data_IF_052417584190
#
_entry.id   IF_052417584190
#
_cell.length_a   1.000
_cell.length_b   1.000
_cell.length_c   1.000
_cell.angle_alpha   90.00
_cell.angle_beta   90.00
_cell.angle_gamma   90.00
#
_symmetry.space_group_name_H-M   'P 1'
#
loop_
_entity.id
_entity.type
_entity.pdbx_description
1 polymer ?
#
# COMPACT_ATOMS: atom_id res chain seq x y z
N UNK A 1 8.07 -20.27 7.53
CA UNK A 1 8.43 -18.77 7.90
C UNK A 1 9.74 -18.09 7.17
N UNK A 2 10.31 -18.75 6.85
CA UNK A 2 11.59 -18.45 5.86
C UNK A 2 11.35 -17.74 4.93
N UNK A 3 10.33 -17.90 4.27
CA UNK A 3 9.69 -17.27 3.10
C UNK A 3 8.74 -16.13 2.91
N UNK A 4 8.57 -15.79 4.25
CA UNK A 4 7.65 -14.08 4.23
C UNK A 4 8.18 -13.08 4.52
N UNK A 5 9.32 -13.46 5.34
CA UNK A 5 10.32 -12.54 5.56
C UNK A 5 11.21 -12.14 4.64
N UNK A 6 11.86 -13.02 3.64
CA UNK A 6 12.06 -12.41 2.37
C UNK A 6 10.96 -12.14 1.23
N UNK A 7 10.22 -12.33 1.46
CA UNK A 7 9.06 -11.46 0.63
C UNK A 7 8.79 -10.00 0.40
N UNK A 8 8.86 -10.04 1.92
CA UNK A 8 8.56 -8.00 2.62
C UNK A 8 9.31 -6.99 1.95
N UNK A 9 10.46 -7.13 1.39
CA UNK A 9 11.14 -5.96 1.09
C UNK A 9 11.07 -6.06 -0.38
N UNK A 10 10.41 -7.22 -1.14
CA UNK A 10 10.50 -7.21 -2.76
C UNK A 10 8.79 -6.59 -2.93
N UNK A 11 8.24 -6.73 -1.95
CA UNK A 11 6.19 -6.33 -1.74
C UNK A 11 6.51 -4.56 -1.63
N UNK A 12 7.67 -4.37 -0.84
CA UNK A 12 7.60 -2.77 -0.33
C UNK A 12 8.41 -2.26 -1.60
N UNK A 13 9.45 -2.89 -2.50
CA UNK A 13 9.94 -2.53 -4.05
C UNK A 13 8.56 -2.63 -4.73
N UNK A 14 7.75 -3.14 -4.48
CA UNK A 14 6.11 -3.41 -5.56
C UNK A 14 5.63 -1.73 -5.00
N UNK A 15 5.23 -1.14 -4.51
CA UNK A 15 4.70 -0.38 -3.66
C UNK A 15 5.09 1.49 -4.26
N UNK A 16 6.81 1.24 -4.57
CA UNK A 16 7.40 2.55 -4.99
C UNK A 16 7.18 2.36 -6.65
N UNK A 17 6.82 1.15 -7.41
CA UNK A 17 6.45 1.24 -8.66
C UNK A 17 5.20 2.19 -9.07
N UNK A 18 5.80 2.45 -10.57
CA UNK A 18 5.56 3.40 -11.45
C UNK A 18 3.95 2.98 -12.10
N UNK A 19 3.63 1.58 -12.12
CA UNK A 19 2.51 1.03 -12.81
C UNK A 19 1.21 0.71 -11.37
N UNK A 20 0.34 1.00 -11.57
CA UNK A 20 -0.81 1.40 -10.58
C UNK A 20 -1.42 -0.23 -10.39
N UNK A 21 -1.10 -0.92 -11.12
CA UNK A 21 -1.38 -2.34 -11.00
C UNK A 21 -0.69 -3.15 -10.32
N UNK A 22 1.06 -2.90 -10.68
CA UNK A 22 1.73 -3.66 -9.82
C UNK A 22 1.62 -3.26 -8.39
N UNK A 23 1.69 -1.59 -7.80
CA UNK A 23 1.00 -1.25 -6.62
C UNK A 23 -0.30 -1.88 -5.97
N UNK A 24 -1.16 -1.84 -6.88
CA UNK A 24 -2.15 -2.83 -6.12
C UNK A 24 -1.84 -4.21 -5.96
N UNK A 25 -1.69 -5.09 -7.02
CA UNK A 25 -0.59 -6.60 -6.56
C UNK A 25 0.05 -6.89 -5.72
N UNK A 26 0.99 -5.60 -5.06
CA UNK A 26 1.71 -5.68 -3.74
C UNK A 26 1.31 -5.32 -3.01
N UNK A 27 -0.10 -4.74 -2.77
CA UNK A 27 -0.90 -4.25 -1.49
C UNK A 27 -1.86 -5.14 -1.34
N UNK A 28 -2.67 -5.98 -1.88
CA UNK A 28 -2.96 -7.56 -1.94
C UNK A 28 -2.28 -8.63 -1.71
N UNK A 29 -1.00 -8.42 -2.08
CA UNK A 29 -0.34 -9.67 -1.69
C UNK A 29 0.36 -9.67 -0.22
N UNK A 30 0.45 -8.00 0.70
CA UNK A 30 0.82 -7.77 2.00
C UNK A 30 -0.88 -7.98 2.82
N UNK A 31 -1.88 -8.27 1.95
CA UNK A 31 -2.78 -8.37 3.04
C UNK A 31 -3.09 -9.66 2.82
N UNK A 32 -2.80 -10.54 2.00
CA UNK A 32 -2.86 -11.64 1.88
C UNK A 32 -1.83 -12.56 3.12
N UNK A 33 -0.62 -11.98 3.15
CA UNK A 33 0.25 -12.09 3.88
C UNK A 33 0.33 -11.74 5.70
N UNK A 34 -0.71 -10.58 5.81
CA UNK A 34 -1.19 -10.64 6.97
C UNK A 34 -2.38 -11.31 7.56
N UNK A 35 -3.23 -11.70 6.85
CA UNK A 35 -4.20 -12.53 6.39
C UNK A 35 -3.63 -13.98 7.07
N UNK A 36 -2.43 -14.71 6.39
CA UNK A 36 -2.64 -16.15 6.58
C UNK A 36 -1.00 -16.53 7.62
N UNK A 37 0.08 -15.16 7.67
CA UNK A 37 0.71 -14.88 8.41
C UNK A 37 1.12 -14.31 9.55
N UNK A 38 0.21 -13.46 9.63
CA UNK A 38 0.34 -12.66 10.95
C UNK A 38 1.41 -11.81 10.88
N UNK A 39 1.43 -10.99 11.78
CA UNK A 39 2.39 -9.42 12.00
C UNK A 39 3.92 -9.85 12.24
N UNK A 40 3.90 -11.06 12.42
CA UNK A 40 5.77 -11.53 12.87
C UNK A 40 6.55 -10.52 11.98
N UNK A 41 6.44 -11.24 10.85
CA UNK A 41 7.08 -10.48 9.53
C UNK A 41 7.17 -9.07 8.95
N UNK A 42 6.03 -8.01 9.72
CA UNK A 42 5.92 -6.85 9.81
C UNK A 42 5.97 -6.20 10.67
N UNK A 43 7.24 -6.04 11.61
CA UNK A 43 7.50 -5.33 12.54
C UNK A 43 8.71 -4.29 12.67
N UNK A 44 8.38 -2.88 13.53
CA UNK A 44 9.72 -2.14 13.48
C UNK A 44 9.44 -1.36 12.21
N UNK A 45 10.71 -0.92 11.11
CA UNK A 45 10.89 -0.60 10.15
C UNK A 45 9.96 -0.96 9.10
N UNK A 46 9.83 -2.20 8.34
CA UNK A 46 9.14 -2.38 7.26
C UNK A 46 7.42 -2.30 7.63
N UNK A 47 7.44 -2.42 8.72
CA UNK A 47 5.39 -2.14 9.44
C UNK A 47 5.21 -0.43 9.04
N UNK A 48 6.29 0.57 9.15
CA UNK A 48 6.14 2.02 9.14
C UNK A 48 6.55 2.13 7.36
N UNK A 49 7.13 1.53 6.58
CA UNK A 49 7.44 1.45 5.60
C UNK A 49 6.28 1.55 5.08
N UNK A 50 5.67 0.35 4.92
CA UNK A 50 4.37 -0.19 4.43
C UNK A 50 3.22 0.78 4.77
N UNK A 51 3.30 1.49 6.31
CA UNK A 51 2.20 2.44 5.95
C UNK A 51 1.64 3.65 5.35
N UNK A 52 3.30 4.07 5.38
CA UNK A 52 3.86 5.10 4.74
C UNK A 52 3.64 5.13 3.33
N UNK A 53 3.88 3.70 2.73
CA UNK A 53 3.46 3.57 1.06
C UNK A 53 1.95 3.87 1.22
N UNK A 54 1.11 2.68 1.98
CA UNK A 54 -0.46 3.26 1.81
C UNK A 54 -0.85 4.64 2.41
N UNK A 55 -0.13 5.06 3.05
CA UNK A 55 -0.69 6.73 2.81
C UNK A 55 -0.23 7.88 1.78
N UNK A 56 0.38 7.31 1.00
CA UNK A 56 1.29 8.34 -0.25
C UNK A 56 0.27 8.01 -1.30
N UNK A 57 -0.33 6.59 -1.40
CA UNK A 57 -1.23 6.05 -2.05
C UNK A 57 -2.27 6.54 -2.03
N UNK A 58 -3.14 6.79 -0.65
CA UNK A 58 -4.21 7.45 -0.83
C UNK A 58 -4.42 8.79 -0.83
N UNK A 59 -3.37 9.14 -0.36
CA UNK A 59 -3.10 10.78 -1.11
C UNK A 59 -2.81 11.43 -2.23
N UNK A 60 -2.50 10.15 -3.19
CA UNK A 60 -2.32 10.76 -4.47
C UNK A 60 -1.06 11.09 -4.84
N UNK A 61 -0.30 10.59 -3.93
CA UNK A 61 1.25 11.01 -4.43
C UNK A 61 2.28 9.91 -4.28
N UNK A 62 2.00 8.72 -4.65
CA UNK A 62 2.67 7.49 -4.50
C UNK A 62 3.23 7.35 -6.46
N UNK A 63 4.28 7.23 -6.43
CA UNK A 63 5.09 7.09 -7.54
C UNK A 63 3.97 6.32 -8.95
N UNK A 64 3.14 5.90 -8.36
CA UNK A 64 2.08 5.20 -9.51
C UNK A 64 0.96 6.41 -10.15
N UNK A 65 1.03 7.51 -9.26
CA UNK A 65 0.15 8.59 -9.82
C UNK A 65 1.43 9.79 -10.35
N UNK A 66 2.15 10.05 -10.36
CA UNK A 66 3.08 10.67 -11.33
C UNK A 66 3.37 10.82 -12.61
N UNK A 67 3.23 9.28 -12.93
CA UNK A 67 3.30 8.97 -14.53
C UNK A 67 2.44 9.68 -15.16
N UNK A 68 1.78 10.47 -14.79
CA UNK A 68 0.37 10.94 -16.01
C UNK A 68 0.53 13.15 -16.27
N UNK A 69 1.91 13.17 -15.56
CA UNK A 69 1.96 14.72 -15.81
C UNK A 69 2.65 15.25 -16.89
N UNK A 70 3.64 14.63 -17.43
CA UNK A 70 4.27 15.28 -18.79
C UNK A 70 3.49 15.75 -19.57
N UNK A 71 3.07 17.27 -19.97
CA UNK A 71 2.64 17.96 -21.51
C UNK A 71 2.10 17.18 -22.22
N UNK A 72 0.58 17.08 -21.86
CA UNK A 72 -0.19 17.20 -22.81
C UNK A 72 -1.65 17.58 -22.57
N UNK A 73 -1.93 18.21 -23.08
CA UNK A 73 -3.71 18.57 -23.24
C UNK A 73 -4.31 17.51 -23.38
N UNK A 74 -4.87 16.96 -22.37
CA UNK A 74 -6.22 16.17 -22.51
C UNK A 74 -6.09 15.18 -21.47
N UNK A 75 -6.41 14.83 -20.15
CA UNK A 75 -7.44 13.74 -19.60
C UNK A 75 -6.68 12.57 -19.72
N UNK A 76 -6.01 12.03 -19.35
CA UNK A 76 -5.41 10.35 -19.31
C UNK A 76 -6.45 9.58 -18.30
N UNK A 77 -7.73 10.44 -18.43
CA UNK A 77 -8.78 9.31 -17.61
C UNK A 77 -9.59 8.76 -18.28
N UNK A 78 -8.94 7.59 -19.29
CA UNK A 78 -9.06 6.62 -19.77
C UNK A 78 -9.85 5.59 -19.11
N UNK A 79 -11.18 4.61 -19.84
CA UNK A 79 -11.75 3.52 -18.40
C UNK A 79 -10.91 2.55 -17.99
N UNK A 80 -9.22 2.53 -18.35
CA UNK A 80 -8.59 1.78 -17.88
C UNK A 80 -7.79 2.24 -16.50
N UNK A 81 -7.72 3.46 -16.75
CA UNK A 81 -7.00 4.24 -15.95
C UNK A 81 -7.63 4.47 -14.19
N UNK A 82 -8.82 4.94 -14.87
CA UNK A 82 -9.99 4.46 -13.49
C UNK A 82 -10.29 3.28 -13.20
N UNK A 83 -10.35 2.09 -13.75
CA UNK A 83 -10.47 0.88 -13.16
C UNK A 83 -8.92 0.62 -12.25
N UNK A 84 -7.89 1.46 -12.83
CA UNK A 84 -6.49 0.80 -12.50
C UNK A 84 -6.38 1.52 -10.89
N UNK A 85 -7.09 2.88 -10.84
CA UNK A 85 -7.07 3.35 -10.01
C UNK A 85 -7.89 3.27 -8.68
N UNK A 86 -9.29 2.63 -9.23
CA UNK A 86 -10.12 2.09 -7.74
C UNK A 86 -9.86 0.78 -7.62
N UNK A 87 -9.16 0.23 -8.26
CA UNK A 87 -8.19 -0.93 -7.93
C UNK A 87 -7.23 -1.04 -6.80
N UNK A 88 -6.43 0.19 -7.18
CA UNK A 88 -5.27 0.52 -6.49
C UNK A 88 -6.07 1.16 -4.82
N UNK A 89 -7.22 1.68 -4.59
CA UNK A 89 -7.91 2.59 -3.60
C UNK A 89 -8.55 1.20 -3.17
N UNK A 90 -9.16 0.57 -3.84
CA UNK A 90 -9.80 -0.96 -3.05
C UNK A 90 -8.75 -1.59 -2.08
N UNK A 91 -7.60 -2.10 -2.84
CA UNK A 91 -6.65 -2.98 -2.19
C UNK A 91 -5.81 -2.28 -1.19
N UNK A 92 -5.51 -0.70 -0.86
CA UNK A 92 -5.12 0.41 0.22
C UNK A 92 -6.25 -0.28 1.25
N UNK A 93 -7.25 0.25 1.01
CA UNK A 93 -8.38 0.09 1.83
C UNK A 93 -8.51 -1.44 2.69
N UNK A 94 -8.16 -2.18 1.73
CA UNK A 94 -8.15 -3.77 2.16
C UNK A 94 -6.86 -3.93 2.83
N UNK A 95 -5.91 -3.32 2.45
CA UNK A 95 -4.70 -3.78 3.66
C UNK A 95 -4.75 -2.75 4.74
N UNK A 96 -5.37 -1.70 4.80
CA UNK A 96 -5.50 -0.68 6.46
C UNK A 96 -6.21 -1.99 7.29
N UNK A 97 -7.48 -2.42 6.52
CA UNK A 97 -7.88 -3.05 7.35
C UNK A 97 -7.56 -4.33 7.92
N UNK A 98 -6.85 -4.84 6.73
CA UNK A 98 -5.66 -6.21 6.97
C UNK A 98 -4.25 -6.09 8.58
N UNK A 99 -3.79 -4.56 8.07
CA UNK A 99 -3.75 -4.20 9.27
C UNK A 99 -3.90 -4.31 10.70
N UNK A 100 -4.84 -3.57 10.73
CA UNK A 100 -5.80 -3.17 12.43
C UNK A 100 -6.56 -4.68 12.64
N UNK A 101 -6.68 -5.75 12.01
CA UNK A 101 -7.07 -6.43 12.12
C UNK A 101 -5.68 -7.64 12.84
N UNK A 102 -4.34 -7.54 12.04
CA UNK A 102 -3.51 -8.32 12.12
C UNK A 102 -2.90 -8.15 13.71
N UNK A 103 -2.64 -6.86 13.57
CA UNK A 103 -1.59 -6.23 14.59
C UNK A 103 -2.54 -6.19 16.72
N UNK A 104 -4.06 -6.12 16.39
CA UNK A 104 -4.91 -6.15 17.31
C UNK A 104 -4.40 -3.99 17.56
N UNK A 105 -5.76 -3.52 18.24
CA UNK A 105 -5.84 -2.36 18.26
C UNK A 105 -4.46 -1.52 18.86
N UNK A 106 -3.81 -2.06 19.68
CA UNK A 106 -2.58 -1.74 20.39
C UNK A 106 -1.39 -1.49 19.44
N UNK A 107 -1.03 -2.55 18.65
CA UNK A 107 0.13 -1.84 18.04
C UNK A 107 0.35 -1.08 16.56
N UNK A 108 -0.87 -1.05 16.13
CA UNK A 108 -1.07 0.00 15.30
C UNK A 108 -1.57 0.96 15.45
N UNK A 109 -2.24 1.45 16.63
CA UNK A 109 -3.02 2.63 16.89
C UNK A 109 -1.82 3.86 16.94
N UNK A 110 -0.54 3.29 17.31
CA UNK A 110 0.56 4.32 17.35
C UNK A 110 1.23 4.72 15.77
N UNK A 111 0.73 3.48 15.08
CA UNK A 111 1.29 3.80 13.57
C UNK A 111 0.39 4.60 12.76
N UNK A 112 -0.80 4.73 13.19
CA UNK A 112 -2.36 5.26 12.40
C UNK A 112 -2.35 6.36 12.96
N UNK A 113 -1.97 6.93 14.14
CA UNK A 113 -1.62 8.12 14.61
C UNK A 113 -0.97 9.27 14.19
N UNK A 114 0.43 8.42 13.81
CA UNK A 114 1.65 9.45 13.18
C UNK A 114 1.15 9.43 11.43
N UNK A 115 0.71 8.34 11.03
CA UNK A 115 0.89 8.40 9.26
C UNK A 115 -0.30 8.54 8.98
N UNK A 116 -1.60 7.96 9.51
CA UNK A 116 -3.07 8.61 8.94
C UNK A 116 -4.06 9.39 9.28
N UNK A 117 -3.77 10.10 10.37
CA UNK A 117 -4.24 10.82 10.94
C UNK A 117 -3.95 12.19 10.40
N UNK A 118 -4.52 13.04 10.22
CA UNK A 118 -4.53 14.56 9.39
C UNK A 118 -3.78 15.14 11.28
N UNK A 119 -2.49 16.13 10.63
CA UNK A 119 -2.36 16.79 11.87
C UNK A 119 -2.85 18.48 11.93
#
# INVERSE_FOLDING_TARGET
EASAAAAVPRLLEGLEDDDKHAAASALQAFTRLLTHVGLPCLRGEPLRQLAAGVALILEGKAACHEGGEDDSDGEDEGPGNIEAEEALLVAAADLLTALAGAAGKQQYAGVFAVVHLPA
#
